data_IF_987202221982
#
_entry.id   IF_987202221982
#
_cell.length_a   1.000
_cell.length_b   1.000
_cell.length_c   1.000
_cell.angle_alpha   90.00
_cell.angle_beta   90.00
_cell.angle_gamma   90.00
#
_symmetry.space_group_name_H-M   'P 1'
#
loop_
_entity.id
_entity.type
_entity.pdbx_description
1 polymer ?
#
# COMPACT_ATOMS: atom_id res chain seq x y z
N UNK A 1 26.85 -12.69 -37.51
CA UNK A 1 25.66 -12.92 -37.85
C UNK A 1 24.91 -14.03 -37.09
N UNK A 2 25.28 -14.67 -36.28
CA UNK A 2 24.37 -15.82 -35.53
C UNK A 2 24.74 -15.51 -34.39
N UNK A 3 25.08 -14.29 -33.49
CA UNK A 3 25.13 -13.76 -32.40
C UNK A 3 24.51 -12.80 -32.40
N UNK A 4 24.31 -11.85 -33.37
CA UNK A 4 23.22 -10.89 -33.50
C UNK A 4 21.74 -11.40 -33.22
N UNK A 5 21.22 -12.41 -34.07
CA UNK A 5 19.91 -13.10 -33.21
C UNK A 5 20.00 -13.63 -31.71
N UNK A 6 20.91 -13.68 -31.49
CA UNK A 6 20.95 -14.71 -30.21
C UNK A 6 20.72 -13.06 -29.16
N UNK A 7 21.21 -12.04 -29.33
CA UNK A 7 21.31 -11.05 -28.59
C UNK A 7 19.70 -10.04 -29.00
N UNK A 8 19.13 -10.56 -29.94
CA UNK A 8 17.77 -10.09 -30.34
C UNK A 8 16.25 -10.50 -29.68
N UNK A 9 17.02 -12.39 -30.03
CA UNK A 9 16.19 -13.12 -28.80
C UNK A 9 16.29 -13.30 -27.50
N UNK A 10 17.18 -12.87 -26.72
CA UNK A 10 17.64 -12.46 -25.58
C UNK A 10 16.94 -11.00 -25.14
N UNK A 11 17.11 -9.96 -26.09
CA UNK A 11 16.62 -8.10 -25.07
C UNK A 11 15.08 -8.74 -25.48
N UNK A 12 14.18 -9.58 -26.46
CA UNK A 12 13.05 -9.30 -26.77
C UNK A 12 12.49 -10.39 -25.89
N UNK A 13 13.33 -11.74 -25.25
CA UNK A 13 12.90 -11.84 -24.25
C UNK A 13 12.69 -11.13 -22.60
N UNK A 14 13.83 -10.87 -22.57
CA UNK A 14 13.84 -9.65 -21.30
C UNK A 14 12.71 -8.93 -21.80
N UNK A 15 12.14 -7.63 -22.39
CA UNK A 15 11.53 -6.96 -23.02
C UNK A 15 10.11 -7.80 -22.54
N UNK A 16 9.57 -8.57 -22.92
CA UNK A 16 8.44 -9.37 -22.80
C UNK A 16 7.79 -9.77 -21.43
N UNK A 17 9.66 -10.38 -20.67
CA UNK A 17 9.26 -10.03 -19.19
C UNK A 17 9.50 -8.55 -18.53
N UNK A 18 9.99 -8.13 -18.81
CA UNK A 18 9.51 -6.79 -17.65
C UNK A 18 8.54 -5.97 -18.13
N UNK A 19 7.63 -6.26 -19.54
CA UNK A 19 6.84 -5.51 -19.88
C UNK A 19 5.25 -6.46 -18.81
N UNK A 20 5.48 -7.57 -18.67
CA UNK A 20 4.38 -8.64 -18.35
C UNK A 20 4.17 -8.36 -16.80
N UNK A 21 5.54 -7.72 -16.11
CA UNK A 21 5.78 -7.81 -14.77
C UNK A 21 5.01 -5.96 -14.71
N UNK A 22 4.71 -5.18 -15.65
CA UNK A 22 4.05 -3.89 -15.27
C UNK A 22 3.22 -4.04 -14.51
N UNK A 23 2.88 -3.71 -13.33
CA UNK A 23 1.38 -3.46 -12.78
C UNK A 23 0.77 -2.36 -13.33
N UNK A 24 -0.16 -1.98 -14.12
CA UNK A 24 -1.34 -1.06 -14.78
C UNK A 24 -2.53 -0.62 -13.80
N UNK A 25 -2.11 0.48 -13.28
CA UNK A 25 -2.69 0.81 -12.19
C UNK A 25 -3.91 2.42 -13.14
N UNK A 26 -4.75 1.67 -12.88
CA UNK A 26 -6.46 2.87 -12.71
C UNK A 26 -5.73 4.56 -12.20
N UNK A 27 -7.14 4.85 -12.60
CA UNK A 27 -7.15 6.36 -11.63
C UNK A 27 -7.90 5.65 -9.67
N UNK A 28 -6.94 6.81 -9.07
CA UNK A 28 -7.69 6.90 -8.07
C UNK A 28 -8.81 7.16 -7.58
N UNK A 29 -9.78 6.64 -6.91
CA UNK A 29 -10.93 6.33 -6.30
C UNK A 29 -10.76 7.07 -4.59
N UNK A 30 -11.90 8.05 -4.42
CA UNK A 30 -11.59 8.40 -2.97
C UNK A 30 -12.68 7.36 -2.63
N UNK A 31 -12.53 6.89 -1.48
CA UNK A 31 -13.67 6.18 -0.21
C UNK A 31 -14.11 6.94 0.72
N UNK A 32 -15.51 6.50 1.34
CA UNK A 32 -15.72 7.14 2.97
C UNK A 32 -14.91 7.03 3.28
N UNK A 33 -14.32 7.87 4.70
CA UNK A 33 -13.34 8.50 5.75
C UNK A 33 -14.09 7.83 6.70
N UNK A 34 -15.28 7.32 7.21
CA UNK A 34 -16.25 7.24 8.12
C UNK A 34 -16.53 5.71 8.12
N UNK A 35 -16.30 4.93 6.27
CA UNK A 35 -16.60 3.72 6.69
C UNK A 35 -16.08 3.15 7.72
N UNK A 36 -16.85 1.63 8.23
CA UNK A 36 -16.20 1.14 9.07
C UNK A 36 -15.13 0.43 8.72
N UNK A 37 -14.59 -0.47 7.60
CA UNK A 37 -13.53 -0.99 6.26
C UNK A 37 -12.53 0.15 6.49
N UNK A 38 -12.52 1.54 6.19
CA UNK A 38 -11.75 2.05 6.01
C UNK A 38 -11.11 2.71 7.44
N UNK A 39 -11.78 2.59 8.37
CA UNK A 39 -11.01 2.93 10.28
C UNK A 39 -10.49 1.18 10.18
N UNK A 40 -10.92 0.25 10.39
CA UNK A 40 -10.21 -1.04 10.10
C UNK A 40 -8.72 -0.96 9.48
N UNK A 41 -8.64 -0.43 8.51
CA UNK A 41 -7.67 -0.34 7.79
C UNK A 41 -6.80 0.32 7.98
N UNK A 42 -7.12 1.73 8.90
CA UNK A 42 -6.65 2.63 9.51
C UNK A 42 -5.67 2.10 10.89
N UNK A 43 -6.84 1.42 11.71
CA UNK A 43 -6.19 1.02 13.47
C UNK A 43 -5.38 -0.02 13.16
N UNK A 44 -5.50 -1.29 11.81
CA UNK A 44 -4.46 -2.18 11.10
C UNK A 44 -3.16 -1.54 10.92
N UNK A 45 -3.04 -0.48 10.50
CA UNK A 45 -2.10 0.28 9.81
C UNK A 45 -1.03 0.70 11.32
N UNK A 46 -1.83 1.59 12.19
CA UNK A 46 -2.00 2.18 13.20
C UNK A 46 -1.31 1.02 13.94
N UNK A 47 -1.62 0.13 14.34
CA UNK A 47 -1.22 -1.04 15.02
C UNK A 47 0.29 -1.61 14.81
N UNK A 48 0.59 -1.83 13.20
CA UNK A 48 1.65 -2.19 12.87
C UNK A 48 2.56 -1.50 13.07
N UNK A 49 2.59 -0.43 12.56
CA UNK A 49 3.32 1.03 13.13
C UNK A 49 3.79 1.08 14.81
N UNK A 50 3.12 0.74 15.38
CA UNK A 50 3.21 0.76 16.82
C UNK A 50 4.37 -0.85 17.26
N UNK A 51 3.73 -1.72 16.54
CA UNK A 51 4.62 -3.11 16.57
C UNK A 51 5.93 -2.65 16.36
N UNK A 52 6.06 -2.13 15.09
CA UNK A 52 7.43 -2.18 14.95
C UNK A 52 8.39 -0.73 15.33
N UNK A 53 8.03 -0.22 16.30
CA UNK A 53 8.59 0.44 17.23
C UNK A 53 8.51 0.35 18.94
N UNK A 54 8.19 -0.74 18.85
CA UNK A 54 7.62 -1.25 20.71
C UNK A 54 7.14 -0.65 21.18
N UNK A 55 5.58 0.71 20.61
CA UNK A 55 5.03 1.52 21.01
C UNK A 55 3.46 1.51 20.94
N UNK A 56 2.80 1.91 21.90
CA UNK A 56 1.27 1.52 21.70
C UNK A 56 1.06 3.02 20.96
N UNK A 57 0.30 3.03 20.01
CA UNK A 57 -1.08 3.80 19.25
C UNK A 57 -2.13 3.72 19.14
N UNK A 58 -2.74 4.76 19.37
CA UNK A 58 -4.12 4.81 19.06
C UNK A 58 -4.35 5.87 17.59
N UNK A 59 -5.19 4.80 17.13
CA UNK A 59 -5.83 6.20 15.50
C UNK A 59 -6.94 7.24 16.43
N UNK A 60 -6.06 8.52 15.89
CA UNK A 60 -7.16 9.62 16.01
C UNK A 60 -8.68 9.62 14.91
N UNK A 61 -7.85 10.12 14.12
CA UNK A 61 -8.73 10.37 12.86
C UNK A 61 -7.92 9.86 11.19
N UNK A 62 -9.05 9.71 10.55
CA UNK A 62 -8.40 9.10 8.89
C UNK A 62 -8.84 10.32 8.41
N UNK A 63 -7.52 10.94 7.71
CA UNK A 63 -7.54 11.97 7.01
C UNK A 63 -7.90 11.99 5.50
N UNK A 64 -7.38 10.79 4.81
CA UNK A 64 -7.55 10.37 3.35
C UNK A 64 -7.50 8.89 3.13
N UNK A 65 -8.77 8.94 2.08
CA UNK A 65 -8.29 6.88 2.08
C UNK A 65 -9.00 7.12 0.38
N UNK A 66 -8.62 6.00 0.14
CA UNK A 66 -8.21 6.10 -1.76
C UNK A 66 -8.32 4.62 -2.00
N UNK A 67 -8.88 4.08 -3.00
CA UNK A 67 -8.93 2.96 -3.94
C UNK A 67 -8.61 3.00 -5.34
N UNK A 68 -7.27 2.42 -5.64
CA UNK A 68 -7.40 1.73 -6.97
C UNK A 68 -7.09 0.51 -7.46
N UNK A 69 -7.66 -0.12 -8.55
CA UNK A 69 -7.74 -1.73 -9.17
C UNK A 69 -6.23 -1.16 -10.51
N UNK A 70 -5.65 -2.26 -10.32
CA UNK A 70 -4.62 -2.56 -11.32
C UNK A 70 -4.63 -3.81 -11.99
N UNK A 71 -4.08 -3.93 -13.02
CA UNK A 71 -3.85 -5.37 -13.20
C UNK A 71 -2.08 -5.65 -13.42
N UNK A 72 -1.54 -6.74 -13.39
CA UNK A 72 -0.84 -7.78 -13.56
C UNK A 72 -0.73 -8.90 -14.40
N UNK A 73 -0.16 -8.90 -15.38
CA UNK A 73 -0.49 -10.10 -16.26
C UNK A 73 0.14 -10.98 -15.77
N UNK A 74 -0.51 -12.52 -15.90
CA UNK A 74 -1.36 -13.05 -17.37
C UNK A 74 -2.78 -12.82 -16.72
N UNK A 75 -2.72 -12.45 -15.36
CA UNK A 75 -4.55 -12.39 -15.07
C UNK A 75 -4.56 -12.20 -13.50
N UNK A 76 -3.70 -11.80 -12.56
CA UNK A 76 -3.87 -10.91 -11.22
C UNK A 76 -4.11 -9.45 -11.14
N UNK A 77 -5.38 -9.79 -11.18
CA UNK A 77 -5.98 -8.53 -10.49
C UNK A 77 -5.51 -8.04 -9.15
N UNK A 78 -5.19 -6.88 -8.99
CA UNK A 78 -4.20 -6.17 -7.78
C UNK A 78 -5.15 -4.87 -7.18
N UNK A 79 -5.97 -5.07 -5.98
CA UNK A 79 -6.35 -4.02 -5.38
C UNK A 79 -5.61 -2.96 -4.25
N UNK A 80 -4.89 -1.85 -4.97
CA UNK A 80 -4.22 -1.12 -4.14
C UNK A 80 -5.00 -0.14 -3.14
N UNK A 81 -5.10 0.17 -1.92
CA UNK A 81 -5.93 1.20 -1.10
C UNK A 81 -4.36 2.01 -0.21
N UNK A 82 -5.09 3.23 -0.05
CA UNK A 82 -4.05 4.02 0.50
C UNK A 82 -5.23 4.76 1.58
N UNK A 83 -4.43 4.64 2.76
CA UNK A 83 -5.21 5.21 3.90
C UNK A 83 -4.32 6.45 4.71
N UNK A 84 -4.22 7.23 4.84
CA UNK A 84 -4.04 8.58 5.12
C UNK A 84 -4.31 8.95 6.99
N UNK A 85 -4.26 8.47 8.05
CA UNK A 85 -4.30 8.98 9.04
C UNK A 85 -3.38 9.66 10.07
N UNK A 86 -3.91 10.04 11.61
CA UNK A 86 -3.02 10.48 12.64
C UNK A 86 -3.19 9.32 13.60
N UNK A 87 -2.33 9.22 14.41
CA UNK A 87 -2.39 8.02 15.54
C UNK A 87 -1.47 8.94 16.75
N UNK A 88 -1.89 8.58 17.72
CA UNK A 88 -1.78 9.35 18.80
C UNK A 88 -0.55 8.28 20.16
N UNK A 89 0.14 8.62 20.53
CA UNK A 89 1.21 7.22 21.32
C UNK A 89 0.20 7.58 22.78
N UNK A 90 -0.05 6.42 23.27
CA UNK A 90 -0.97 6.00 24.43
C UNK A 90 -0.11 6.66 25.75
N UNK A 91 1.19 6.58 25.39
CA UNK A 91 2.65 6.45 26.91
C UNK A 91 2.66 7.99 26.55
N UNK A 92 1.89 9.17 26.02
CA UNK A 92 2.65 10.22 26.07
C UNK A 92 1.74 11.31 26.44
N UNK A 93 2.42 11.87 27.40
CA UNK A 93 1.52 12.57 28.21
C UNK A 93 1.38 14.09 28.22
N UNK A 94 1.86 14.67 26.67
CA UNK A 94 1.96 16.19 26.23
C UNK A 94 1.19 16.14 24.89
N UNK A 95 -0.11 16.60 24.79
CA UNK A 95 -0.57 16.48 23.62
C UNK A 95 -0.11 16.96 22.46
N UNK A 96 0.86 17.78 22.16
CA UNK A 96 1.26 18.29 20.71
C UNK A 96 2.37 17.86 19.98
N UNK A 97 3.29 16.91 21.25
CA UNK A 97 4.32 16.18 20.31
C UNK A 97 4.23 14.33 19.67
N UNK A 98 2.64 14.30 20.39
CA UNK A 98 2.61 12.75 20.76
C UNK A 98 2.02 12.37 19.22
N UNK A 99 1.33 13.12 18.29
CA UNK A 99 0.66 13.01 17.29
C UNK A 99 1.42 12.70 15.93
N UNK A 100 1.35 11.50 15.01
CA UNK A 100 1.94 11.13 14.26
C UNK A 100 0.85 11.14 12.66
N UNK A 101 1.32 11.40 11.73
CA UNK A 101 0.72 11.05 10.40
C UNK A 101 1.32 9.82 9.84
N UNK A 102 0.28 8.61 9.46
CA UNK A 102 0.92 7.69 8.75
C UNK A 102 -0.11 7.42 7.77
N UNK A 103 0.52 6.54 6.74
CA UNK A 103 0.15 6.24 5.28
C UNK A 103 0.29 4.80 5.40
N UNK A 104 -0.71 4.29 5.70
CA UNK A 104 -1.10 2.90 4.91
C UNK A 104 -1.54 2.61 3.62
N UNK A 105 -0.76 1.70 3.47
CA UNK A 105 -0.70 0.80 2.36
C UNK A 105 -1.35 -0.48 2.07
N UNK A 106 -2.23 -0.75 1.41
CA UNK A 106 -2.88 -1.99 1.55
C UNK A 106 -2.76 -2.46 -0.37
N UNK A 107 -2.30 -3.85 -0.03
CA UNK A 107 -2.47 -4.55 -1.64
C UNK A 107 -2.90 -5.54 -1.25
N UNK A 108 -3.99 -5.95 -1.99
CA UNK A 108 -4.76 -7.38 -2.15
C UNK A 108 -4.80 -7.92 -3.82
N UNK A 109 -4.34 -9.04 -3.43
CA UNK A 109 -3.97 -9.67 -4.88
C UNK A 109 -5.41 -10.83 -4.76
N UNK A 110 -5.62 -11.71 -6.22
CA UNK A 110 -6.63 -12.47 -6.14
C UNK A 110 -6.29 -13.74 -5.30
N UNK A 111 -5.07 -13.95 -5.11
CA UNK A 111 -4.39 -15.04 -4.34
C UNK A 111 -5.02 -15.16 -2.94
N UNK A 112 -5.69 -14.24 -2.68
CA UNK A 112 -6.03 -13.86 -1.13
C UNK A 112 -5.00 -13.39 -0.40
N UNK A 113 -3.31 -13.34 -1.05
CA UNK A 113 -2.56 -12.66 -0.08
C UNK A 113 -3.29 -11.23 -0.37
N UNK A 114 -2.45 -10.72 0.80
CA UNK A 114 -2.58 -9.22 2.08
C UNK A 114 -1.44 -8.59 2.09
N UNK A 115 -0.62 -7.74 1.32
CA UNK A 115 0.20 -7.04 2.13
C UNK A 115 -0.04 -5.53 2.77
N UNK A 116 0.44 -5.16 3.89
CA UNK A 116 0.03 -4.03 4.66
C UNK A 116 1.51 -3.42 4.89
N UNK A 117 1.95 -2.40 4.40
CA UNK A 117 2.67 -1.18 4.75
C UNK A 117 2.54 0.11 5.64
N UNK A 118 3.12 0.22 6.17
CA UNK A 118 2.82 1.32 7.24
C UNK A 118 4.40 2.47 6.93
N UNK A 119 4.16 3.60 6.94
CA UNK A 119 4.66 4.59 6.62
C UNK A 119 4.20 5.90 7.50
N UNK A 120 5.48 6.84 8.35
CA UNK A 120 5.36 8.42 8.65
C UNK A 120 5.32 9.25 7.65
N UNK A 121 4.61 9.73 7.45
CA UNK A 121 4.53 11.41 6.26
C UNK A 121 4.57 12.53 7.30
#
# INVERSE_FOLDING_TARGET
>A
MKYFFLIHILFSAIFVVVFSQTIRYGNWRNLNLNGPVVRSWAIEGVSLYGAERNKTFTLVRVLRAQTRSGFSGPNIIVKRRRVDCTAKNTMCVRPGGCIRTLRTIIMNYLNGTRTVNVKLI
#
